data_IF_400870400105
#
_entry.id   IF_400870400105
#
_cell.length_a   1.000
_cell.length_b   1.000
_cell.length_c   1.000
_cell.angle_alpha   90.00
_cell.angle_beta   90.00
_cell.angle_gamma   90.00
#
_symmetry.space_group_name_H-M   'P 1'
#
loop_
_entity.id
_entity.type
_entity.pdbx_description
1 polymer ?
#
# COMPACT_ATOMS: atom_id res chain seq x y z
N UNK A 1 -2.34 11.05 29.86
CA UNK A 1 -1.79 11.16 28.90
C UNK A 1 -0.56 10.00 28.60
N UNK A 2 -0.54 8.90 29.18
CA UNK A 2 0.11 7.68 29.26
C UNK A 2 0.24 6.48 28.67
N UNK A 3 -0.92 6.66 27.55
CA UNK A 3 -1.54 5.45 27.12
C UNK A 3 -0.65 5.37 25.64
N UNK A 4 -0.83 6.48 25.06
CA UNK A 4 -0.30 6.43 23.35
C UNK A 4 1.04 6.25 23.49
N UNK A 5 2.27 6.05 24.36
CA UNK A 5 3.22 5.09 23.67
C UNK A 5 3.24 4.10 24.17
N UNK A 6 3.04 3.22 25.04
CA UNK A 6 2.74 1.99 25.27
C UNK A 6 2.49 1.12 24.05
N UNK A 7 1.59 1.37 23.42
CA UNK A 7 1.59 0.24 22.21
C UNK A 7 2.52 0.40 21.84
N UNK A 8 3.68 1.67 21.38
CA UNK A 8 4.66 1.85 20.52
C UNK A 8 5.56 0.96 20.94
N UNK A 9 5.87 0.87 22.50
CA UNK A 9 6.87 0.45 22.89
C UNK A 9 7.21 -1.27 22.72
N UNK A 10 5.65 -1.70 22.92
CA UNK A 10 5.25 -2.71 22.26
C UNK A 10 5.92 -3.39 21.24
N UNK A 11 5.09 -2.81 20.36
CA UNK A 11 5.37 -2.65 18.63
C UNK A 11 6.89 -3.04 18.79
N UNK A 12 7.56 -1.93 19.16
CA UNK A 12 8.56 -2.27 18.82
C UNK A 12 9.66 -3.45 19.18
N UNK A 13 9.64 -3.98 21.11
CA UNK A 13 9.89 -4.80 20.82
C UNK A 13 9.26 -6.00 20.60
N UNK A 14 7.83 -6.24 19.99
CA UNK A 14 7.68 -7.35 19.23
C UNK A 14 8.45 -7.33 17.78
N UNK A 15 8.67 -6.48 17.18
CA UNK A 15 9.36 -6.18 15.94
C UNK A 15 10.73 -6.96 16.02
N UNK A 16 11.13 -6.25 17.37
CA UNK A 16 12.99 -6.58 17.55
C UNK A 16 12.98 -8.57 17.67
N UNK A 17 12.17 -8.80 18.59
CA UNK A 17 12.02 -10.21 18.71
C UNK A 17 11.65 -10.81 17.44
N UNK A 18 10.82 -10.21 16.14
CA UNK A 18 10.29 -11.14 15.23
C UNK A 18 11.84 -10.84 14.28
N UNK A 19 12.56 -9.41 13.79
CA UNK A 19 13.81 -9.39 13.74
C UNK A 19 15.20 -10.56 14.08
N UNK A 20 15.10 -10.85 15.57
CA UNK A 20 16.29 -11.64 15.94
C UNK A 20 15.54 -13.32 15.57
N UNK A 21 14.57 -13.34 14.95
CA UNK A 21 14.24 -14.62 14.92
C UNK A 21 13.52 -15.40 16.26
N UNK A 22 13.06 -14.63 17.21
CA UNK A 22 12.21 -15.07 18.41
C UNK A 22 10.65 -15.78 17.84
N UNK A 23 10.55 -15.32 17.66
CA UNK A 23 9.40 -15.59 16.19
C UNK A 23 9.88 -15.96 15.24
N UNK A 24 10.05 -17.28 14.35
CA UNK A 24 10.57 -17.52 13.22
C UNK A 24 9.01 -17.24 12.28
N UNK A 25 9.81 -16.88 10.75
CA UNK A 25 8.39 -16.54 10.10
C UNK A 25 7.76 -18.13 10.05
N UNK A 26 6.57 -17.36 9.11
CA UNK A 26 5.35 -18.38 9.18
C UNK A 26 4.88 -18.95 10.26
N UNK A 27 5.68 -18.58 11.77
CA UNK A 27 4.90 -19.01 13.22
C UNK A 27 4.02 -18.02 13.67
N UNK A 28 2.92 -18.64 14.18
CA UNK A 28 1.98 -18.60 15.04
C UNK A 28 2.26 -17.44 16.19
N UNK A 29 2.16 -16.12 16.28
CA UNK A 29 2.51 -15.33 17.22
C UNK A 29 1.46 -15.87 18.75
N UNK A 30 1.66 -15.40 20.21
CA UNK A 30 1.15 -15.76 21.17
C UNK A 30 -0.52 -15.33 21.12
N UNK A 31 -1.45 -15.46 21.60
CA UNK A 31 -2.82 -14.78 21.54
C UNK A 31 -2.68 -13.69 22.46
N UNK A 32 -3.54 -12.51 21.66
CA UNK A 32 -3.37 -11.58 22.34
C UNK A 32 -3.54 -10.93 24.49
N UNK A 33 -4.23 -12.14 24.77
CA UNK A 33 -4.27 -11.90 26.45
C UNK A 33 -2.58 -13.03 26.70
N UNK A 34 -2.59 -13.90 26.05
CA UNK A 34 -0.67 -14.08 26.53
C UNK A 34 0.47 -13.12 26.37
N UNK A 35 0.34 -11.77 25.26
CA UNK A 35 1.06 -11.21 25.37
C UNK A 35 0.56 -9.65 25.91
N UNK A 36 -0.54 -10.06 26.44
CA UNK A 36 -1.03 -8.69 27.52
C UNK A 36 -1.02 -8.96 28.76
N UNK A 37 -0.76 -9.89 29.27
CA UNK A 37 -0.03 -10.76 30.40
C UNK A 37 1.59 -10.74 30.23
N UNK A 38 2.34 -10.90 29.03
CA UNK A 38 3.54 -10.56 29.41
C UNK A 38 4.13 -9.31 29.28
N UNK A 39 3.74 -8.75 28.49
CA UNK A 39 3.74 -6.93 28.88
C UNK A 39 3.11 -5.99 30.00
N UNK A 40 2.08 -7.07 31.02
CA UNK A 40 1.84 -6.04 31.50
C UNK A 40 0.57 -4.78 31.32
N UNK A 41 0.01 -5.34 30.14
CA UNK A 41 -0.92 -4.30 29.65
C UNK A 41 -2.46 -4.95 28.98
N UNK A 42 -3.43 -4.02 28.90
CA UNK A 42 -4.42 -4.39 28.23
C UNK A 42 -4.74 -4.91 26.65
N UNK A 43 -5.15 -6.09 26.51
CA UNK A 43 -5.82 -6.22 25.23
C UNK A 43 -5.46 -5.18 24.28
N UNK A 44 -6.46 -4.54 24.54
CA UNK A 44 -6.27 -3.35 23.34
C UNK A 44 -4.76 -2.79 22.98
N UNK A 45 -4.71 -2.58 23.90
CA UNK A 45 -2.89 -1.47 23.59
C UNK A 45 -2.07 -2.91 22.65
N UNK A 46 -2.36 -4.08 23.16
CA UNK A 46 -1.41 -5.35 22.52
C UNK A 46 -2.47 -5.06 20.94
N UNK A 47 -3.69 -5.05 20.93
CA UNK A 47 -4.19 -5.50 19.46
C UNK A 47 -3.77 -3.71 18.88
N UNK A 48 -3.44 -2.75 18.80
CA UNK A 48 -3.06 -1.58 18.36
C UNK A 48 -1.38 -1.75 18.19
N UNK A 49 -0.41 -2.71 18.62
CA UNK A 49 0.42 -2.56 18.47
C UNK A 49 0.43 -3.81 17.61
N UNK A 50 0.26 -5.09 17.54
CA UNK A 50 -0.16 -5.85 16.32
C UNK A 50 -0.77 -5.25 15.26
N UNK A 51 -1.72 -4.08 15.34
CA UNK A 51 -1.96 -3.70 14.29
C UNK A 51 -1.17 -2.83 13.23
N UNK A 52 0.15 -2.25 13.96
CA UNK A 52 0.93 -1.37 13.56
C UNK A 52 1.87 -2.43 12.75
N UNK A 53 2.53 -4.11 13.60
CA UNK A 53 2.95 -5.12 12.59
C UNK A 53 2.12 -5.35 11.70
N UNK A 54 1.16 -5.69 11.34
CA UNK A 54 -0.14 -5.66 10.39
C UNK A 54 0.66 -5.12 8.75
N UNK A 55 0.57 -3.24 9.45
CA UNK A 55 0.41 -1.92 8.08
C UNK A 55 2.18 -2.57 7.88
N UNK A 56 2.78 -2.65 9.11
CA UNK A 56 4.10 -2.70 8.25
C UNK A 56 4.37 -4.18 7.49
N UNK A 57 3.51 -5.09 7.81
CA UNK A 57 3.59 -6.45 7.00
C UNK A 57 4.65 -7.70 7.55
N UNK A 58 5.02 -7.12 8.94
CA UNK A 58 5.97 -8.25 9.73
C UNK A 58 4.85 -9.45 10.56
N UNK A 59 3.51 -9.21 10.21
CA UNK A 59 2.05 -10.01 10.89
C UNK A 59 1.15 -10.07 9.95
N UNK A 60 -0.05 -11.09 9.47
CA UNK A 60 -0.63 -11.24 8.87
C UNK A 60 -1.28 -11.96 10.35
N UNK A 61 -2.92 -11.31 10.03
CA UNK A 61 -3.81 -12.10 10.97
C UNK A 61 -4.90 -12.86 9.58
N UNK A 62 -5.04 -13.84 10.01
CA UNK A 62 -6.38 -15.02 9.50
C UNK A 62 -7.27 -15.29 11.16
N UNK A 63 -8.83 -14.95 10.17
CA UNK A 63 -10.02 -14.96 10.80
C UNK A 63 -10.10 -16.48 11.20
N UNK A 64 -9.86 -16.66 12.87
CA UNK A 64 -10.40 -17.63 13.47
C UNK A 64 -8.71 -18.44 13.77
N UNK A 65 -7.91 -17.42 13.20
CA UNK A 65 -6.68 -18.67 13.37
C UNK A 65 -5.90 -17.48 14.24
N UNK A 66 -5.26 -16.51 14.35
CA UNK A 66 -4.43 -15.44 14.56
C UNK A 66 -3.83 -14.75 14.09
N UNK A 67 -2.79 -14.22 14.66
CA UNK A 67 -1.19 -13.79 14.07
C UNK A 67 -0.25 -14.57 13.86
N UNK A 68 0.13 -14.05 12.61
CA UNK A 68 1.22 -14.82 11.81
C UNK A 68 2.48 -14.00 11.42
N UNK A 69 3.68 -14.22 11.73
CA UNK A 69 4.55 -13.77 11.63
C UNK A 69 5.15 -14.04 9.46
N UNK A 70 5.59 -12.76 9.28
CA UNK A 70 5.43 -12.59 7.66
C UNK A 70 7.08 -12.76 7.26
N UNK A 71 7.17 -13.18 6.20
CA UNK A 71 8.51 -13.53 5.63
C UNK A 71 8.90 -11.51 4.97
N UNK A 72 9.55 -11.16 6.26
CA UNK A 72 9.96 -9.87 6.45
C UNK A 72 11.21 -9.31 5.68
N UNK A 73 12.18 -10.44 5.35
CA UNK A 73 13.07 -10.47 4.88
C UNK A 73 13.19 -10.15 3.42
N UNK A 74 12.05 -10.59 2.60
CA UNK A 74 11.64 -10.66 1.00
C UNK A 74 10.98 -9.78 0.60
N UNK A 75 11.10 -8.26 1.19
CA UNK A 75 10.51 -7.27 1.38
C UNK A 75 10.24 -6.30 0.29
N UNK A 76 10.72 -6.67 -0.86
CA UNK A 76 10.67 -5.89 -2.19
C UNK A 76 9.22 -5.69 -2.62
N UNK A 77 8.29 -6.18 -2.44
CA UNK A 77 7.01 -5.70 -2.22
C UNK A 77 6.24 -5.33 -1.19
N UNK A 78 6.66 -5.21 0.51
CA UNK A 78 5.87 -5.08 1.48
C UNK A 78 5.81 -3.31 2.43
N UNK A 79 6.06 -2.49 1.04
CA UNK A 79 5.83 -1.40 1.05
C UNK A 79 4.67 -0.92 0.35
N UNK A 80 4.51 -1.59 -0.60
CA UNK A 80 3.21 -1.28 -1.07
C UNK A 80 2.01 -1.31 -0.09
N UNK A 81 1.64 -0.19 -0.36
CA UNK A 81 0.46 0.47 0.33
C UNK A 81 -0.40 0.68 -0.80
N UNK A 82 -1.64 -0.07 -1.01
CA UNK A 82 -3.17 0.29 -2.46
C UNK A 82 -3.51 1.58 -1.56
N UNK A 83 -3.54 1.95 -0.49
CA UNK A 83 -4.28 3.13 0.22
C UNK A 83 -3.59 4.64 0.50
N UNK A 84 -2.38 4.44 0.18
CA UNK A 84 -1.49 5.26 0.45
C UNK A 84 -0.65 5.76 -0.66
N UNK A 85 -0.69 4.99 -1.98
CA UNK A 85 0.54 5.06 -3.01
C UNK A 85 1.56 5.64 -2.83
N UNK A 86 2.48 4.80 -4.16
CA UNK A 86 4.10 4.97 -4.15
C UNK A 86 4.68 5.98 -3.60
N UNK A 87 4.49 7.21 -3.36
CA UNK A 87 4.69 8.50 -3.13
C UNK A 87 4.62 8.72 -1.49
N UNK A 88 3.61 8.21 -0.94
CA UNK A 88 3.67 8.45 0.75
C UNK A 88 4.90 6.68 1.06
N UNK A 89 4.32 5.55 0.32
CA UNK A 89 5.24 4.88 0.63
C UNK A 89 6.56 4.52 0.99
N UNK A 90 7.17 5.54 0.03
CA UNK A 90 8.83 5.84 -0.36
C UNK A 90 9.28 7.23 0.18
N UNK A 91 8.34 7.86 1.13
CA UNK A 91 8.79 8.91 1.92
C UNK A 91 8.97 10.24 0.61
N UNK A 92 8.36 10.38 -0.15
CA UNK A 92 8.60 11.31 -1.30
C UNK A 92 9.52 10.72 -1.92
N UNK A 93 10.11 10.13 -1.99
CA UNK A 93 11.65 9.65 -2.39
C UNK A 93 11.12 8.98 -3.98
N UNK A 94 10.54 9.45 -4.30
CA UNK A 94 9.93 8.63 -5.89
C UNK A 94 9.34 10.05 -6.78
N UNK A 95 10.16 9.62 -8.37
CA UNK A 95 10.15 10.12 -9.35
C UNK A 95 9.22 9.67 -10.18
N UNK A 96 8.49 11.03 -10.88
CA UNK A 96 7.78 9.97 -11.51
C UNK A 96 7.92 10.74 -13.14
N UNK A 97 8.16 9.77 -14.39
CA UNK A 97 8.09 9.70 -15.58
C UNK A 97 6.88 9.65 -16.66
N UNK A 98 6.19 10.58 -17.02
CA UNK A 98 4.78 10.25 -17.58
C UNK A 98 5.30 9.85 -18.59
N UNK A 99 4.85 8.95 -18.87
CA UNK A 99 4.95 8.13 -20.43
C UNK A 99 3.83 8.13 -21.40
N UNK A 100 2.81 8.30 -20.97
CA UNK A 100 1.01 8.73 -21.66
C UNK A 100 0.38 9.05 -20.52
N UNK A 101 -0.65 10.25 -21.25
CA UNK A 101 -1.50 10.85 -20.61
C UNK A 101 -2.67 11.13 -21.86
N UNK A 102 -3.58 10.86 -21.25
CA UNK A 102 -4.75 10.91 -22.34
C UNK A 102 -6.01 10.45 -21.68
N UNK A 103 -7.20 11.62 -21.69
CA UNK A 103 -8.39 11.29 -22.09
C UNK A 103 -9.08 10.17 -22.85
N UNK A 104 -9.80 9.53 -22.84
CA UNK A 104 -10.08 8.50 -23.67
C UNK A 104 -11.66 7.83 -23.31
N UNK A 105 -12.56 7.36 -24.01
CA UNK A 105 -13.71 6.39 -23.50
C UNK A 105 -13.12 4.75 -23.04
N UNK A 106 -13.73 4.49 -22.03
CA UNK A 106 -12.92 3.28 -21.63
C UNK A 106 -13.04 2.12 -22.10
N UNK A 107 -12.48 0.89 -22.27
CA UNK A 107 -12.39 -0.33 -22.49
C UNK A 107 -13.51 -0.59 -21.74
N UNK A 108 -14.10 -1.79 -22.04
CA UNK A 108 -14.87 -2.88 -21.36
C UNK A 108 -15.03 -3.33 -20.29
N UNK A 109 -13.36 -3.88 -20.28
CA UNK A 109 -13.14 -4.19 -18.95
C UNK A 109 -13.12 -3.71 -17.69
N UNK A 110 -12.22 -2.07 -18.29
CA UNK A 110 -12.24 -0.94 -17.67
C UNK A 110 -13.83 -0.54 -16.67
N UNK A 111 -15.04 -0.45 -17.32
CA UNK A 111 -16.26 0.24 -17.10
C UNK A 111 -16.65 -0.97 -16.25
N UNK A 112 -16.64 -2.23 -16.64
CA UNK A 112 -16.70 -3.12 -15.42
C UNK A 112 -16.23 -2.72 -13.93
N UNK A 113 -14.88 -2.69 -13.83
CA UNK A 113 -13.81 -2.67 -13.26
C UNK A 113 -14.32 -1.66 -12.13
N UNK A 114 -14.39 -0.12 -12.78
CA UNK A 114 -14.70 1.02 -11.96
C UNK A 114 -16.28 1.08 -11.84
N UNK A 115 -17.35 0.18 -12.28
CA UNK A 115 -18.75 0.14 -12.23
C UNK A 115 -19.49 1.69 -12.99
N UNK A 116 -18.77 2.02 -14.23
CA UNK A 116 -18.81 3.18 -14.28
C UNK A 116 -19.77 2.72 -16.39
N UNK A 117 -20.28 4.15 -16.68
CA UNK A 117 -20.82 3.48 -18.12
C UNK A 117 -19.83 3.67 -19.09
N UNK A 118 -20.18 3.32 -20.45
CA UNK A 118 -19.55 3.36 -21.83
C UNK A 118 -19.38 4.49 -22.23
N UNK A 119 -20.21 5.45 -21.57
CA UNK A 119 -20.21 6.87 -22.00
C UNK A 119 -19.59 8.09 -21.12
N UNK A 120 -18.99 7.65 -20.21
CA UNK A 120 -18.48 8.02 -18.63
C UNK A 120 -16.89 8.09 -19.37
N UNK A 121 -15.96 9.15 -19.61
CA UNK A 121 -14.39 9.39 -19.79
C UNK A 121 -13.53 8.94 -19.00
N UNK A 122 -12.52 8.64 -19.14
CA UNK A 122 -11.33 7.87 -18.10
C UNK A 122 -10.14 8.61 -18.82
N UNK A 123 -9.03 9.36 -17.50
CA UNK A 123 -7.81 9.34 -17.74
C UNK A 123 -7.26 8.13 -17.81
N UNK A 124 -6.42 7.70 -19.22
CA UNK A 124 -5.49 6.46 -19.12
C UNK A 124 -4.42 7.30 -19.19
N UNK A 125 -3.42 6.66 -17.79
CA UNK A 125 -2.14 7.11 -17.41
C UNK A 125 -0.84 6.20 -17.32
N UNK A 126 -0.02 6.65 -17.91
CA UNK A 126 1.49 5.52 -18.03
C UNK A 126 2.22 6.12 -17.20
N UNK A 127 2.59 5.51 -16.16
CA UNK A 127 3.76 6.45 -15.80
C UNK A 127 4.97 4.92 -15.60
N UNK A 128 6.16 5.48 -15.01
CA UNK A 128 7.71 4.85 -14.78
C UNK A 128 7.61 5.59 -13.33
N UNK A 129 7.83 5.05 -12.43
CA UNK A 129 8.26 5.32 -10.87
C UNK A 129 9.49 4.77 -10.79
N UNK A 130 10.38 5.97 -10.36
CA UNK A 130 12.06 5.69 -10.20
C UNK A 130 11.85 5.84 -8.69
N UNK A 131 12.39 4.80 -7.82
CA UNK A 131 12.43 4.44 -6.39
C UNK A 131 14.03 5.13 -6.53
N UNK A 132 14.64 5.50 -5.75
CA UNK A 132 15.95 5.96 -5.21
C UNK A 132 17.12 6.04 -6.18
N UNK A 133 16.77 6.49 -7.52
CA UNK A 133 16.88 6.53 -8.49
C UNK A 133 16.79 5.18 -9.41
N UNK A 134 16.44 4.54 -9.64
CA UNK A 134 16.11 3.20 -9.98
C UNK A 134 14.66 2.70 -10.49
N UNK A 135 14.69 3.08 -12.01
CA UNK A 135 13.50 2.75 -12.51
C UNK A 135 13.14 1.11 -11.78
N UNK A 136 11.89 1.69 -11.14
CA UNK A 136 11.22 0.42 -10.52
C UNK A 136 9.45 0.02 -10.62
N UNK A 137 8.78 0.73 -11.27
CA UNK A 137 7.67 0.08 -11.22
C UNK A 137 6.64 1.29 -12.42
N UNK A 138 6.15 0.47 -13.45
CA UNK A 138 5.43 0.81 -14.36
C UNK A 138 3.97 0.70 -14.10
N UNK A 139 3.00 2.32 -13.95
CA UNK A 139 1.65 1.86 -13.33
C UNK A 139 0.95 2.48 -14.54
N UNK A 140 -0.15 1.34 -14.88
CA UNK A 140 -0.71 1.86 -15.81
C UNK A 140 -2.45 2.32 -14.92
N UNK A 141 -2.76 3.41 -15.31
CA UNK A 141 -3.78 3.62 -14.18
C UNK A 141 -5.09 4.33 -14.93
N UNK A 142 -6.07 3.79 -15.10
CA UNK A 142 -7.77 4.38 -15.44
C UNK A 142 -8.41 4.65 -14.16
N UNK A 143 -8.96 6.62 -14.50
CA UNK A 143 -9.53 7.02 -13.65
C UNK A 143 -10.22 7.83 -14.39
N UNK A 144 -11.97 7.39 -13.62
CA UNK A 144 -12.78 8.23 -13.81
C UNK A 144 -12.37 9.70 -14.06
N UNK A 145 -12.80 10.87 -15.58
CA UNK A 145 -13.16 12.42 -15.20
C UNK A 145 -13.79 12.68 -14.15
N UNK A 146 -15.10 12.27 -14.23
CA UNK A 146 -15.82 13.25 -13.27
C UNK A 146 -15.59 12.96 -11.96
N UNK A 147 -15.26 11.78 -11.38
CA UNK A 147 -14.46 11.94 -10.27
C UNK A 147 -13.16 12.56 -9.48
N UNK A 148 -12.12 12.54 -10.28
CA UNK A 148 -10.84 13.22 -10.23
C UNK A 148 -10.77 14.42 -11.56
N UNK A 149 -11.68 15.46 -11.38
CA UNK A 149 -12.04 16.30 -12.46
C UNK A 149 -10.10 16.94 -12.62
N UNK A 150 -9.42 17.82 -13.54
CA UNK A 150 -9.18 18.87 -13.70
C UNK A 150 -7.52 18.19 -13.41
N UNK A 151 -7.29 16.84 -13.52
CA UNK A 151 -6.19 16.25 -13.30
C UNK A 151 -4.93 16.80 -14.25
N UNK A 152 -4.04 17.45 -14.22
CA UNK A 152 -3.01 17.83 -14.79
C UNK A 152 -1.38 16.95 -14.71
N UNK A 153 -0.41 17.34 -15.98
CA UNK A 153 0.80 16.61 -15.60
C UNK A 153 1.61 17.23 -14.53
N UNK A 154 1.08 17.68 -13.56
CA UNK A 154 1.33 18.65 -12.26
C UNK A 154 1.77 17.53 -11.15
N UNK A 155 0.13 17.22 -11.20
CA UNK A 155 -0.05 16.30 -10.05
C UNK A 155 0.82 14.63 -10.37
N UNK A 156 0.42 14.60 -11.87
CA UNK A 156 1.10 13.11 -12.29
C UNK A 156 2.66 12.67 -11.93
N UNK A 157 3.25 13.86 -12.04
CA UNK A 157 4.61 14.00 -11.67
C UNK A 157 4.96 13.87 -9.99
N UNK A 158 4.07 13.96 -9.57
CA UNK A 158 3.95 14.48 -7.81
C UNK A 158 3.40 12.95 -7.53
N UNK A 159 2.08 13.13 -7.41
CA UNK A 159 1.10 11.87 -6.47
C UNK A 159 -0.50 12.47 -6.74
N UNK A 160 -0.96 11.17 -7.40
CA UNK A 160 -2.32 11.82 -7.81
C UNK A 160 -3.01 11.49 -5.98
N UNK A 161 -2.63 10.70 -5.66
CA UNK A 161 -3.76 10.11 -4.56
C UNK A 161 -3.12 11.70 -3.65
N UNK A 162 -2.34 12.45 -3.26
CA UNK A 162 -2.35 13.71 -2.59
C UNK A 162 -3.10 14.40 -3.26
N UNK A 163 -3.46 14.70 -4.53
CA UNK A 163 -3.64 15.29 -5.60
C UNK A 163 -5.58 15.19 -4.79
N UNK A 164 -6.08 13.49 -4.98
CA UNK A 164 -7.29 12.90 -4.84
C UNK A 164 -7.54 13.75 -2.86
N UNK A 165 -6.73 13.73 -1.88
CA UNK A 165 -6.64 14.23 -0.56
C UNK A 165 -7.03 15.64 -0.03
N UNK A 166 -5.98 15.89 -0.95
CA UNK A 166 -5.39 17.67 -0.08
C UNK A 166 -6.45 18.58 -1.49
N UNK A 167 -6.80 18.31 -2.57
CA UNK A 167 -7.16 19.39 -3.74
C UNK A 167 -8.88 19.08 -3.51
N UNK A 168 -9.09 17.36 -3.82
CA UNK A 168 -10.37 17.33 -3.65
C UNK A 168 -11.23 16.62 -2.44
N UNK A 169 -10.38 16.70 -1.32
CA UNK A 169 -10.84 16.44 -0.27
C UNK A 169 -11.52 15.23 0.17
N UNK A 170 -11.27 14.16 -1.19
CA UNK A 170 -11.84 12.36 -0.86
C UNK A 170 -10.85 11.89 -0.08
N UNK A 171 -11.02 10.76 -0.02
CA UNK A 171 -10.66 10.02 0.96
C UNK A 171 -10.78 8.39 0.51
N UNK A 172 -9.52 7.69 -0.04
CA UNK A 172 -9.41 6.23 -0.25
C UNK A 172 -10.11 5.50 0.35
N UNK A 173 -10.49 4.62 0.85
CA UNK A 173 -11.40 3.82 1.52
C UNK A 173 -11.41 2.40 1.47
N UNK A 174 -11.18 1.53 0.46
CA UNK A 174 -10.57 0.64 -0.01
C UNK A 174 -9.73 0.40 -0.98
N UNK A 175 -9.34 -0.82 -1.13
CA UNK A 175 -8.43 -1.35 -2.56
C UNK A 175 -8.59 -2.53 -2.56
N UNK A 176 -8.78 -3.24 -3.62
CA UNK A 176 -8.71 -4.66 -4.12
C UNK A 176 -7.28 -5.10 -4.78
N UNK A 177 -6.40 -5.59 -4.05
CA UNK A 177 -4.91 -6.00 -5.08
C UNK A 177 -4.87 -7.40 -5.23
N UNK A 178 -4.78 -7.78 -6.13
CA UNK A 178 -3.98 -9.15 -7.10
C UNK A 178 -2.89 -8.87 -7.42
N UNK A 179 -1.86 -9.92 -7.45
CA UNK A 179 -0.38 -10.32 -7.54
C UNK A 179 -0.65 -11.38 -8.52
N UNK A 180 0.33 -11.32 -9.45
CA UNK A 180 0.99 -12.08 -10.75
C UNK A 180 1.69 -12.09 -11.16
N UNK A 181 2.39 -12.67 -11.79
CA UNK A 181 3.87 -12.86 -12.55
C UNK A 181 3.38 -12.88 -13.41
N UNK A 182 3.99 -11.95 -15.01
CA UNK A 182 3.38 -12.07 -16.11
C UNK A 182 5.08 -11.70 -16.95
N UNK A 183 4.82 -11.91 -18.38
CA UNK A 183 6.36 -11.57 -18.72
C UNK A 183 6.12 -10.42 -19.16
N UNK A 184 7.41 -9.59 -19.56
CA UNK A 184 7.42 -7.92 -19.48
C UNK A 184 6.97 -7.66 -21.05
N UNK A 185 6.22 -6.53 -20.93
CA UNK A 185 5.68 -5.96 -22.30
C UNK A 185 7.22 -5.20 -22.33
N UNK A 186 7.07 -4.68 -23.97
CA UNK A 186 8.07 -3.95 -25.02
C UNK A 186 7.80 -2.67 -24.02
N UNK A 187 7.00 -1.65 -23.29
CA UNK A 187 7.64 -1.19 -22.63
C UNK A 187 8.65 -1.27 -21.31
N UNK A 188 7.76 -2.55 -20.88
CA UNK A 188 8.76 -3.01 -19.62
C UNK A 188 9.90 -2.63 -19.62
N UNK A 189 10.32 -3.74 -20.92
CA UNK A 189 11.94 -4.29 -21.47
C UNK A 189 12.72 -2.91 -21.76
N UNK A 190 12.27 -1.65 -22.21
CA UNK A 190 12.75 -0.73 -22.68
C UNK A 190 13.00 0.55 -21.39
N UNK A 191 12.39 0.21 -20.25
CA UNK A 191 12.72 0.82 -19.38
C UNK A 191 13.21 0.32 -17.47
N UNK A 192 13.06 -0.82 -17.86
CA UNK A 192 13.84 -1.97 -16.84
C UNK A 192 15.33 -2.46 -17.00
#
# INVERSE_FOLDING_TARGET
>A
MRTNTRYKEIYAAIKQDIEAGVYPINQKLPQGRLLAEKYQVSELTITKALHLLVQEGYVVRRRGSGSFVQDFQNRTITKFSPLTGTYSTYDGKVESVVLGFATEVPEPWVTEKLSITEEELVYKIIRLRIIEDVPSIIEYTWMPVALIPNLTMKELKVSIYQYISEQLHQKIQSARVSISGIRPSEIGRAHV
#
